data_IF_732522014937
#
_entry.id   IF_732522014937
#
_cell.length_a   1.000
_cell.length_b   1.000
_cell.length_c   1.000
_cell.angle_alpha   90.00
_cell.angle_beta   90.00
_cell.angle_gamma   90.00
#
_symmetry.space_group_name_H-M   'P 1'
#
loop_
_entity.id
_entity.type
_entity.pdbx_description
1 polymer ?
#
# COMPACT_ATOMS: atom_id res chain seq x y z
N UNK A 1 20.08 15.55 -4.83
CA UNK A 1 20.61 14.37 -4.30
C UNK A 1 19.92 14.41 -2.90
N UNK A 2 19.65 13.48 -2.27
CA UNK A 2 19.85 13.84 -0.86
C UNK A 2 21.33 13.27 -0.02
N UNK A 3 21.62 14.08 1.44
CA UNK A 3 22.76 13.88 1.96
C UNK A 3 23.41 12.18 2.86
N UNK A 4 22.06 11.52 2.97
CA UNK A 4 22.36 10.08 3.22
C UNK A 4 22.54 9.31 2.09
N UNK A 5 23.44 8.35 2.31
CA UNK A 5 23.55 7.58 1.26
C UNK A 5 23.07 6.07 2.05
N UNK A 6 22.28 5.47 1.37
CA UNK A 6 21.87 3.87 1.84
C UNK A 6 22.09 2.68 0.63
N UNK A 7 23.11 3.20 -0.41
CA UNK A 7 22.98 2.24 -1.36
C UNK A 7 23.44 0.89 -1.17
N UNK A 8 24.33 0.66 0.19
CA UNK A 8 24.67 -0.55 0.73
C UNK A 8 23.27 -1.36 0.92
N UNK A 9 22.30 -0.68 1.12
CA UNK A 9 21.12 -1.76 1.99
C UNK A 9 20.77 -3.04 0.42
N UNK A 10 20.77 -3.98 0.80
CA UNK A 10 20.29 -4.51 -0.64
C UNK A 10 18.79 -4.55 -0.42
N UNK A 11 18.38 -3.33 -0.99
CA UNK A 11 16.94 -3.68 -1.49
C UNK A 11 16.47 -4.33 -2.81
N UNK A 12 15.22 -4.34 -2.96
CA UNK A 12 14.72 -5.11 -4.06
C UNK A 12 12.96 -4.53 -4.29
N UNK A 13 13.15 -4.09 -5.58
CA UNK A 13 11.70 -4.15 -5.85
C UNK A 13 10.88 -5.52 -6.13
N UNK A 14 9.44 -5.13 -6.06
CA UNK A 14 9.03 -6.50 -6.03
C UNK A 14 7.00 -6.42 -6.50
N UNK A 15 6.60 -6.51 -7.98
CA UNK A 15 5.72 -5.88 -8.79
C UNK A 15 5.46 -6.76 -9.78
N UNK A 16 4.15 -6.74 -10.60
CA UNK A 16 3.37 -7.57 -11.64
C UNK A 16 4.60 -7.36 -12.67
N UNK A 17 4.61 -8.64 -13.64
CA UNK A 17 5.73 -8.46 -14.48
C UNK A 17 5.53 -7.28 -15.53
N UNK A 18 7.06 -6.92 -15.87
CA UNK A 18 6.87 -5.62 -16.69
C UNK A 18 6.49 -4.46 -16.29
N UNK A 19 6.45 -4.19 -15.39
CA UNK A 19 6.56 -2.69 -14.17
C UNK A 19 7.39 -2.34 -14.67
N UNK A 20 7.38 -0.59 -14.84
CA UNK A 20 8.40 0.54 -14.99
C UNK A 20 8.49 1.68 -13.96
N UNK A 21 7.25 1.69 -13.73
CA UNK A 21 7.11 2.73 -12.55
C UNK A 21 7.24 1.77 -11.06
N UNK A 22 8.17 1.40 -10.96
CA UNK A 22 8.76 1.15 -9.52
C UNK A 22 8.69 1.74 -8.33
N UNK A 23 7.44 2.38 -7.63
CA UNK A 23 7.55 3.18 -6.49
C UNK A 23 8.15 2.72 -4.98
N UNK A 24 8.36 0.82 -5.28
CA UNK A 24 8.84 0.90 -3.88
C UNK A 24 10.12 -0.45 -4.17
N UNK A 25 10.97 -0.24 -3.30
CA UNK A 25 11.98 -1.61 -2.45
C UNK A 25 11.89 -1.44 -1.31
N UNK A 26 12.34 -3.06 -0.65
CA UNK A 26 12.33 -3.41 0.29
C UNK A 26 13.14 -4.13 0.82
N UNK A 27 13.95 -4.34 1.64
CA UNK A 27 14.53 -5.39 2.52
C UNK A 27 14.29 -5.96 3.97
N UNK A 28 14.19 -7.02 4.32
CA UNK A 28 13.50 -7.45 5.39
C UNK A 28 14.68 -7.82 5.91
N UNK A 29 15.02 -7.40 7.73
CA UNK A 29 15.87 -8.25 8.47
C UNK A 29 15.47 -8.46 9.70
N UNK A 30 16.32 -9.93 10.17
CA UNK A 30 15.68 -9.84 11.56
C UNK A 30 16.69 -8.72 12.90
N UNK A 31 16.29 -8.66 13.71
CA UNK A 31 16.45 -8.33 14.90
C UNK A 31 16.62 -9.00 16.58
N UNK A 32 17.28 -8.65 17.14
CA UNK A 32 16.76 -8.92 18.26
C UNK A 32 15.23 -8.44 19.06
N UNK A 33 14.62 -9.28 19.03
CA UNK A 33 13.29 -9.12 19.28
C UNK A 33 12.69 -9.27 18.55
N UNK A 34 12.76 -9.21 17.18
CA UNK A 34 12.02 -9.09 15.93
C UNK A 34 12.39 -8.90 14.62
N UNK A 35 11.85 -7.80 13.53
CA UNK A 35 12.16 -7.52 12.23
C UNK A 35 12.40 -5.94 11.89
N UNK A 36 13.10 -5.61 10.99
CA UNK A 36 12.95 -4.22 10.67
C UNK A 36 12.57 -4.58 9.22
N UNK A 37 11.58 -3.94 8.82
CA UNK A 37 11.67 -3.67 7.41
C UNK A 37 11.79 -2.11 7.59
N UNK A 38 12.77 -2.54 6.12
CA UNK A 38 13.32 -1.27 5.47
C UNK A 38 12.96 -0.99 3.92
N UNK A 39 12.18 0.06 3.99
CA UNK A 39 11.38 0.72 2.57
C UNK A 39 11.43 1.62 2.33
N UNK A 40 11.86 1.32 0.80
CA UNK A 40 12.44 2.80 0.48
C UNK A 40 11.00 3.14 -0.62
N UNK A 41 10.95 4.39 -0.89
CA UNK A 41 9.71 5.09 -1.45
C UNK A 41 10.08 5.65 -2.51
N UNK A 42 9.86 6.04 -3.79
CA UNK A 42 10.82 7.20 -4.73
C UNK A 42 10.36 8.24 -3.89
N UNK A 43 11.25 9.23 -4.35
CA UNK A 43 10.90 10.73 -3.68
C UNK A 43 10.68 11.28 -4.76
N UNK A 44 9.15 11.78 -5.56
CA UNK A 44 8.72 12.45 -6.18
C UNK A 44 9.08 14.34 -5.72
N UNK A 45 8.95 14.72 -5.03
CA UNK A 45 9.34 15.51 -4.51
C UNK A 45 10.88 16.29 -5.02
N UNK A 46 11.95 15.64 -4.85
CA UNK A 46 13.27 15.77 -6.17
C UNK A 46 12.81 16.11 -7.48
N UNK A 47 11.99 15.80 -8.02
CA UNK A 47 11.54 16.43 -9.28
C UNK A 47 10.48 17.21 -9.55
N UNK A 48 9.28 17.16 -9.01
CA UNK A 48 8.50 18.34 -8.41
C UNK A 48 8.85 19.29 -7.34
N UNK A 49 8.78 20.78 -7.91
CA UNK A 49 8.76 21.69 -7.50
C UNK A 49 7.53 22.05 -7.41
N UNK A 50 6.97 22.70 -5.99
CA UNK A 50 5.87 23.58 -5.47
C UNK A 50 5.45 24.65 -6.51
N UNK A 51 4.01 24.76 -6.83
CA UNK A 51 3.97 25.77 -7.65
C UNK A 51 4.38 26.27 -8.93
N UNK A 52 5.42 24.68 -9.47
CA UNK A 52 5.53 24.91 -10.92
C UNK A 52 4.70 24.23 -11.67
N UNK A 53 5.07 24.12 -12.89
CA UNK A 53 4.06 24.21 -13.91
C UNK A 53 3.89 22.38 -13.53
N UNK A 54 4.65 21.61 -13.66
CA UNK A 54 5.07 20.26 -13.11
C UNK A 54 3.88 20.16 -12.06
N UNK A 55 3.67 20.64 -11.23
CA UNK A 55 2.75 20.66 -10.24
C UNK A 55 1.60 20.73 -10.13
N UNK A 56 1.04 22.33 -10.73
CA UNK A 56 0.07 22.35 -11.24
C UNK A 56 -0.55 21.61 -12.32
N UNK A 57 -0.24 20.61 -13.06
CA UNK A 57 -0.91 19.53 -13.75
C UNK A 57 -0.61 18.08 -13.10
N UNK A 58 0.36 18.15 -12.01
CA UNK A 58 0.17 16.87 -11.50
C UNK A 58 -1.43 17.29 -10.50
N UNK A 59 -1.91 18.49 -10.09
CA UNK A 59 -2.84 18.85 -9.40
C UNK A 59 -4.27 18.46 -10.36
N UNK A 60 -3.92 18.76 -11.32
CA UNK A 60 -5.04 18.94 -12.19
C UNK A 60 -5.41 17.19 -12.38
N UNK A 61 -4.27 16.55 -12.33
CA UNK A 61 -4.43 14.91 -12.66
C UNK A 61 -4.43 14.32 -11.70
N UNK A 62 -4.22 14.30 -10.36
CA UNK A 62 -4.38 14.29 -8.93
C UNK A 62 -3.89 12.14 -8.74
N UNK A 63 -4.03 11.78 -10.13
CA UNK A 63 -3.74 10.02 -10.31
C UNK A 63 -3.05 10.07 -11.61
N UNK A 64 -2.79 8.51 -11.88
CA UNK A 64 -2.49 7.76 -12.75
C UNK A 64 -3.16 7.12 -13.16
N UNK A 65 -3.87 7.60 -14.18
CA UNK A 65 -5.01 6.69 -15.20
C UNK A 65 -4.71 5.29 -15.79
N UNK A 66 -5.37 4.11 -15.36
CA UNK A 66 -5.22 2.86 -16.23
C UNK A 66 -6.23 2.06 -16.80
N UNK A 67 -6.21 2.57 -18.29
CA UNK A 67 -6.82 1.64 -18.76
C UNK A 67 -6.65 0.54 -19.60
N UNK A 68 -7.41 -0.26 -19.64
CA UNK A 68 -6.77 -1.41 -20.57
C UNK A 68 -5.86 -1.21 -21.65
N UNK A 69 -6.03 -0.41 -22.50
CA UNK A 69 -5.14 -0.31 -23.55
C UNK A 69 -4.17 0.94 -23.64
N UNK A 70 -4.33 1.62 -22.57
CA UNK A 70 -3.88 3.26 -22.62
C UNK A 70 -3.21 3.97 -20.70
N UNK A 71 -2.27 3.91 -20.44
CA UNK A 71 -1.74 4.37 -19.23
C UNK A 71 -1.76 6.47 -19.45
N UNK A 72 -2.36 6.79 -18.57
CA UNK A 72 -2.17 8.17 -18.41
C UNK A 72 -1.86 8.45 -17.04
N UNK A 73 -0.20 8.29 -17.27
CA UNK A 73 0.52 8.78 -15.80
C UNK A 73 0.40 9.96 -15.26
N UNK A 74 0.20 10.32 -13.69
CA UNK A 74 0.47 11.45 -13.19
C UNK A 74 1.73 12.66 -13.08
N UNK A 75 2.74 11.29 -13.72
CA UNK A 75 4.21 12.17 -13.98
C UNK A 75 4.23 11.66 -15.54
N UNK A 76 5.33 12.70 -16.11
CA UNK A 76 5.56 12.32 -17.53
C UNK A 76 6.63 10.66 -17.68
N UNK A 77 6.76 10.29 -17.96
CA UNK A 77 7.68 8.84 -18.73
C UNK A 77 8.86 9.05 -17.81
N UNK A 78 9.83 10.08 -18.50
CA UNK A 78 11.21 10.37 -18.27
C UNK A 78 11.07 10.44 -16.58
N UNK A 79 10.16 10.88 -15.74
CA UNK A 79 9.96 10.47 -14.58
C UNK A 79 9.55 9.44 -13.45
N UNK A 80 8.46 8.53 -14.29
CA UNK A 80 7.41 7.95 -13.33
C UNK A 80 8.25 6.37 -14.02
N UNK A 81 8.94 5.96 -15.24
CA UNK A 81 9.56 4.91 -15.79
C UNK A 81 11.05 5.45 -15.90
N UNK A 82 11.57 6.43 -15.36
CA UNK A 82 13.28 6.44 -15.60
C UNK A 82 13.56 7.19 -14.19
N UNK A 83 13.49 8.49 -13.90
CA UNK A 83 14.37 8.69 -13.05
C UNK A 83 13.80 8.84 -11.62
N UNK A 84 12.53 8.70 -11.63
CA UNK A 84 11.92 8.36 -9.85
C UNK A 84 11.64 6.93 -9.53
N UNK A 85 11.72 5.96 -10.64
CA UNK A 85 11.62 4.44 -10.49
C UNK A 85 12.55 3.94 -9.84
N UNK A 86 12.35 2.72 -9.04
CA UNK A 86 13.35 2.43 -7.99
C UNK A 86 14.32 1.23 -9.13
N UNK A 87 14.02 0.93 -10.41
CA UNK A 87 15.22 0.61 -10.98
C UNK A 87 16.41 0.27 -10.72
N UNK A 88 16.73 -1.33 -11.22
CA UNK A 88 17.98 -1.73 -10.44
C UNK A 88 18.99 -1.62 -11.06
N UNK A 89 20.49 -1.59 -10.31
CA UNK A 89 21.48 -1.01 -10.08
C UNK A 89 21.47 0.48 -10.67
N UNK A 90 20.76 1.33 -10.15
CA UNK A 90 20.52 2.90 -10.40
C UNK A 90 20.39 3.69 -9.16
N UNK A 91 20.99 4.91 -8.54
CA UNK A 91 20.85 5.60 -7.36
C UNK A 91 20.09 6.39 -8.06
N UNK A 92 18.95 6.37 -7.07
CA UNK A 92 17.97 7.04 -6.81
C UNK A 92 17.46 7.82 -5.39
N UNK A 93 16.86 8.65 -5.58
CA UNK A 93 16.34 9.74 -4.43
C UNK A 93 15.10 8.78 -3.97
N UNK A 94 14.87 8.50 -2.41
CA UNK A 94 14.05 7.96 -1.69
C UNK A 94 13.77 8.73 -0.65
N UNK A 95 12.50 8.01 -0.12
CA UNK A 95 11.93 8.73 1.26
C UNK A 95 12.11 6.92 1.62
N UNK A 96 13.10 7.00 2.74
CA UNK A 96 13.54 5.76 3.18
C UNK A 96 12.86 5.51 4.49
N UNK A 97 11.97 4.48 4.78
CA UNK A 97 11.33 3.90 5.83
C UNK A 97 12.23 3.08 6.62
N UNK A 98 12.44 3.09 7.99
CA UNK A 98 12.76 2.05 8.79
C UNK A 98 11.66 1.78 9.87
N UNK A 99 11.37 0.62 9.76
CA UNK A 99 10.19 0.11 10.77
C UNK A 99 10.31 -0.87 11.49
N UNK A 100 10.96 -0.75 12.61
CA UNK A 100 11.27 -1.57 13.33
C UNK A 100 9.89 -3.02 13.57
N UNK A 101 10.11 -3.91 14.04
CA UNK A 101 8.68 -4.83 14.98
C UNK A 101 9.34 -5.46 15.72
N UNK A 102 8.63 -5.91 16.87
CA UNK A 102 8.83 -7.23 17.70
C UNK A 102 8.09 -8.50 16.71
N UNK A 103 8.36 -9.70 17.68
CA UNK A 103 8.70 -10.93 17.08
C UNK A 103 6.78 -11.12 17.09
N UNK A 104 6.18 -10.50 16.97
CA UNK A 104 4.52 -10.41 17.20
C UNK A 104 4.20 -10.18 15.72
N UNK A 105 5.37 -8.94 15.28
CA UNK A 105 4.93 -7.94 14.12
C UNK A 105 4.11 -6.36 14.32
N UNK A 106 4.08 -6.15 15.62
CA UNK A 106 3.58 -5.39 16.35
C UNK A 106 4.97 -4.24 15.96
N UNK A 107 4.49 -3.03 15.68
CA UNK A 107 5.36 -2.07 15.42
C UNK A 107 5.93 -1.35 16.59
N UNK A 108 7.65 -1.35 16.69
CA UNK A 108 8.04 -1.08 18.08
C UNK A 108 8.23 0.18 18.13
N UNK A 109 9.08 0.66 16.97
CA UNK A 109 9.76 2.30 16.15
C UNK A 109 9.95 2.50 14.97
N UNK A 110 9.49 3.64 14.33
CA UNK A 110 9.01 4.30 12.94
C UNK A 110 10.01 5.62 12.75
N UNK A 111 11.43 5.50 12.22
CA UNK A 111 11.62 6.29 11.62
C UNK A 111 11.55 6.56 9.46
N UNK A 112 12.05 7.93 9.30
CA UNK A 112 11.81 8.23 7.68
C UNK A 112 12.86 8.84 7.60
N UNK A 113 13.76 9.35 6.40
CA UNK A 113 14.49 9.65 6.25
C UNK A 113 14.56 9.53 4.67
N UNK A 114 15.06 10.89 4.65
CA UNK A 114 15.86 10.98 2.70
C UNK A 114 16.91 10.26 2.68
N UNK A 115 17.11 9.61 1.21
CA UNK A 115 18.53 9.03 1.00
C UNK A 115 18.58 8.92 -0.34
N UNK A 116 19.58 8.73 -0.73
CA UNK A 116 19.90 7.81 -1.91
C UNK A 116 20.18 6.52 -2.38
N UNK A 117 19.87 5.66 -3.06
CA UNK A 117 19.58 4.06 -2.75
C UNK A 117 19.88 3.36 -3.67
N UNK A 118 20.16 2.23 -4.09
CA UNK A 118 20.22 1.34 -5.20
C UNK A 118 19.81 -0.15 -5.09
N UNK A 119 18.67 -0.33 -5.47
CA UNK A 119 17.79 -1.79 -5.88
C UNK A 119 18.75 -2.33 -6.51
N UNK A 120 19.15 -3.42 -5.74
CA UNK A 120 19.64 -4.52 -6.48
C UNK A 120 19.24 -5.40 -7.83
N UNK A 121 17.93 -5.51 -7.60
CA UNK A 121 17.02 -6.48 -8.45
C UNK A 121 15.63 -5.88 -9.06
N UNK A 122 14.71 -6.02 -9.87
CA UNK A 122 13.83 -6.07 -10.28
C UNK A 122 12.99 -7.69 -9.62
N UNK A 123 12.12 -7.74 -9.03
CA UNK A 123 11.88 -9.01 -8.93
C UNK A 123 10.10 -9.02 -9.23
N UNK A 124 9.74 -10.14 -9.64
CA UNK A 124 8.38 -10.40 -10.09
C UNK A 124 7.83 -11.31 -9.27
N UNK A 125 5.98 -11.12 -9.20
CA UNK A 125 5.36 -12.10 -8.22
C UNK A 125 5.15 -13.35 -8.28
N UNK A 126 5.15 -13.96 -9.64
CA UNK A 126 4.99 -15.04 -10.15
C UNK A 126 6.88 -16.12 -9.69
N UNK A 127 7.67 -15.60 -10.29
CA UNK A 127 8.65 -16.19 -9.25
C UNK A 127 9.24 -16.27 -8.44
N UNK A 128 9.00 -14.53 -7.45
CA UNK A 128 9.32 -14.56 -6.31
C UNK A 128 8.78 -15.94 -5.19
N UNK A 129 7.20 -15.95 -5.89
CA UNK A 129 6.20 -17.15 -5.32
C UNK A 129 6.85 -18.33 -5.21
N UNK A 130 7.31 -19.05 -6.17
CA UNK A 130 7.89 -19.95 -6.97
C UNK A 130 9.08 -20.17 -6.27
N UNK A 131 10.13 -19.17 -5.79
CA UNK A 131 11.52 -19.35 -5.16
C UNK A 131 10.85 -19.05 -3.71
N UNK A 132 9.90 -18.83 -2.56
CA UNK A 132 9.23 -18.94 -1.34
C UNK A 132 8.99 -20.29 -1.15
N UNK A 133 8.25 -20.81 -2.34
CA UNK A 133 7.91 -22.38 -2.26
C UNK A 133 8.52 -23.29 -1.69
N UNK A 134 10.04 -22.96 -2.87
CA UNK A 134 10.99 -24.13 -2.59
C UNK A 134 12.27 -23.19 -1.51
N UNK A 135 11.60 -22.80 -0.46
CA UNK A 135 12.65 -22.18 0.60
C UNK A 135 14.21 -21.45 0.17
N UNK A 136 14.03 -20.70 -1.10
CA UNK A 136 15.19 -20.18 -2.39
C UNK A 136 14.78 -18.85 -2.43
N UNK A 137 14.00 -18.15 -1.77
CA UNK A 137 13.87 -16.74 -1.79
C UNK A 137 14.96 -15.60 -1.72
N UNK A 138 14.92 -14.90 -2.62
CA UNK A 138 15.92 -13.67 -2.35
C UNK A 138 16.19 -12.93 -0.85
N UNK A 139 17.30 -12.94 -0.49
CA UNK A 139 17.70 -12.73 0.82
C UNK A 139 16.87 -11.40 0.95
N UNK A 140 16.79 -10.44 0.56
CA UNK A 140 15.93 -9.12 0.95
C UNK A 140 14.62 -9.71 1.18
N UNK A 141 14.42 -10.58 0.90
CA UNK A 141 12.13 -10.95 0.81
C UNK A 141 12.21 -12.39 1.48
N UNK A 142 13.32 -12.86 2.25
CA UNK A 142 13.50 -14.43 2.83
C UNK A 142 12.36 -14.30 4.08
N UNK A 143 12.14 -12.84 4.69
CA UNK A 143 11.38 -13.00 6.14
C UNK A 143 10.11 -12.32 5.60
N UNK A 144 9.58 -12.18 4.42
CA UNK A 144 8.12 -12.02 3.64
C UNK A 144 7.23 -12.49 4.22
N UNK A 145 7.31 -13.51 3.65
CA UNK A 145 5.82 -14.70 4.13
C UNK A 145 5.66 -14.73 5.76
N UNK A 146 6.90 -14.87 6.56
CA UNK A 146 6.92 -14.72 8.49
C UNK A 146 6.42 -13.50 8.76
N UNK A 147 6.68 -12.42 8.26
CA UNK A 147 6.53 -11.14 8.49
C UNK A 147 4.76 -10.63 8.06
N UNK A 148 4.69 -11.35 6.71
CA UNK A 148 3.37 -11.30 5.94
C UNK A 148 1.93 -11.20 6.96
N UNK A 149 2.31 -12.84 7.24
CA UNK A 149 1.63 -13.86 8.30
C UNK A 149 1.07 -13.38 9.55
N UNK A 150 2.43 -12.37 10.07
CA UNK A 150 2.06 -11.83 11.37
C UNK A 150 1.19 -10.59 11.25
N UNK A 151 1.14 -10.12 10.33
CA UNK A 151 0.54 -8.98 9.39
C UNK A 151 -0.76 -9.41 9.63
N UNK A 152 -0.92 -10.01 8.98
CA UNK A 152 -2.75 -10.85 8.51
C UNK A 152 -2.88 -10.87 9.80
N UNK A 153 -2.65 -12.10 10.62
CA UNK A 153 -2.65 -12.36 12.24
C UNK A 153 -3.51 -10.68 12.71
N UNK A 154 -2.80 -9.87 12.86
CA UNK A 154 -2.73 -8.61 13.49
C UNK A 154 -3.95 -7.82 12.71
N UNK A 155 -4.06 -7.77 11.15
CA UNK A 155 -5.32 -7.39 10.76
C UNK A 155 -6.41 -7.97 11.25
N UNK A 156 -6.42 -9.45 11.36
CA UNK A 156 -7.83 -10.22 12.17
C UNK A 156 -8.22 -10.16 13.22
N UNK A 157 -7.12 -9.56 14.08
CA UNK A 157 -7.20 -9.56 15.18
C UNK A 157 -7.94 -7.69 15.61
N UNK A 158 -7.81 -7.28 14.75
CA UNK A 158 -8.75 -6.06 14.34
C UNK A 158 -9.88 -6.10 13.90
N UNK A 159 -9.93 -6.95 13.33
CA UNK A 159 -11.46 -7.40 12.30
C UNK A 159 -11.48 -6.36 10.98
N UNK A 160 -9.95 -6.48 10.49
CA UNK A 160 -10.02 -5.87 9.09
C UNK A 160 -11.00 -6.74 7.92
N UNK A 161 -11.19 -6.01 7.27
CA UNK A 161 -12.17 -6.35 6.05
C UNK A 161 -10.71 -6.22 5.13
N UNK A 162 -10.88 -7.60 4.66
CA UNK A 162 -9.80 -8.18 3.57
C UNK A 162 -10.39 -9.04 2.35
N UNK A 163 -11.24 -8.28 1.27
CA UNK A 163 -11.62 -8.65 -0.21
C UNK A 163 -10.97 -9.22 -0.59
N UNK A 164 -10.88 -10.30 -0.56
CA UNK A 164 -9.50 -11.57 -1.18
C UNK A 164 -10.41 -11.81 -2.84
N UNK A 165 -10.84 -10.42 -3.48
CA UNK A 165 -11.66 -10.77 -4.75
C UNK A 165 -10.76 -11.10 -5.58
N UNK A 166 -11.09 -12.08 -6.98
CA UNK A 166 -9.59 -12.21 -7.89
C UNK A 166 -10.11 -10.76 -8.52
N UNK A 167 -8.63 -10.70 -9.50
CA UNK A 167 -8.20 -9.14 -10.19
C UNK A 167 -8.81 -9.26 -11.51
N UNK A 168 -9.80 -8.67 -11.56
CA UNK A 168 -10.46 -8.94 -13.42
C UNK A 168 -9.61 -7.81 -14.23
N UNK A 169 -8.72 -8.75 -15.15
CA UNK A 169 -7.83 -8.15 -16.05
C UNK A 169 -8.27 -8.27 -17.00
N UNK A 170 -8.11 -6.83 -18.05
CA UNK A 170 -8.63 -7.01 -19.45
C UNK A 170 -7.68 -7.46 -20.34
N UNK A 171 -7.77 -8.39 -21.13
CA UNK A 171 -6.87 -9.13 -21.78
C UNK A 171 -7.06 -9.42 -23.33
N UNK A 172 -6.13 -8.66 -24.45
CA UNK A 172 -6.32 -9.32 -25.66
C UNK A 172 -6.45 -10.89 -26.18
N UNK A 173 -7.35 -11.28 -27.20
CA UNK A 173 -7.98 -12.57 -27.08
C UNK A 173 -7.03 -12.32 -28.72
N UNK A 174 -6.84 -13.94 -29.03
CA UNK A 174 -6.69 -14.17 -30.34
C UNK A 174 -6.79 -13.77 -31.64
N UNK A 175 -7.74 -13.25 -31.78
CA UNK A 175 -8.55 -12.83 -32.45
C UNK A 175 -8.65 -11.19 -32.97
N UNK A 176 -7.50 -10.61 -31.72
CA UNK A 176 -7.66 -8.83 -32.11
C UNK A 176 -8.67 -8.24 -31.23
N UNK A 177 -9.58 -9.15 -30.68
CA UNK A 177 -10.81 -8.33 -29.81
C UNK A 177 -10.03 -8.50 -28.20
N UNK A 178 -10.94 -8.54 -27.52
CA UNK A 178 -10.57 -8.00 -26.09
C UNK A 178 -11.60 -9.31 -25.15
N UNK A 179 -10.94 -9.90 -23.87
CA UNK A 179 -12.13 -10.35 -22.93
C UNK A 179 -11.24 -10.34 -21.33
N UNK A 180 -12.29 -10.60 -20.66
CA UNK A 180 -12.03 -10.44 -18.68
C UNK A 180 -11.55 -11.86 -18.33
N UNK A 181 -10.25 -11.88 -17.90
CA UNK A 181 -9.86 -13.77 -17.20
C UNK A 181 -9.83 -12.46 -15.48
N UNK A 182 -10.05 -13.91 -14.73
CA UNK A 182 -10.20 -13.74 -13.61
C UNK A 182 -8.83 -13.97 -12.41
N UNK A 183 -7.95 -13.57 -12.08
CA UNK A 183 -6.66 -13.81 -11.39
C UNK A 183 -6.78 -13.97 -10.24
N UNK A 184 -6.52 -14.85 -9.52
CA UNK A 184 -6.77 -14.68 -7.65
C UNK A 184 -4.34 -14.66 -7.60
N UNK A 185 -4.88 -13.33 -6.66
CA UNK A 185 -3.64 -12.75 -5.68
C UNK A 185 -2.50 -14.04 -5.62
N UNK A 186 -1.42 -14.19 -5.52
CA UNK A 186 -0.56 -15.34 -5.28
C UNK A 186 -0.22 -14.66 -3.61
N UNK A 187 0.35 -15.33 -2.62
CA UNK A 187 0.34 -15.53 -1.03
C UNK A 187 1.27 -14.31 -1.24
N UNK A 188 2.46 -14.20 -1.69
CA UNK A 188 3.74 -13.25 -2.09
C UNK A 188 2.91 -11.98 -2.19
N UNK A 189 1.74 -11.47 -3.60
CA UNK A 189 1.22 -10.26 -3.41
C UNK A 189 0.26 -10.57 -2.07
N UNK A 190 -0.69 -10.66 -1.50
CA UNK A 190 -0.93 -10.25 -0.39
C UNK A 190 0.22 -10.07 1.26
N UNK A 191 1.32 -10.61 0.80
CA UNK A 191 2.04 -10.20 2.11
C UNK A 191 2.79 -8.83 1.97
N UNK A 192 3.25 -8.76 0.38
CA UNK A 192 3.82 -7.81 0.31
C UNK A 192 2.78 -6.18 0.39
N UNK A 193 1.60 -6.85 0.14
CA UNK A 193 0.65 -5.46 0.44
C UNK A 193 0.37 -5.36 1.51
N UNK A 194 0.76 -6.59 2.62
CA UNK A 194 0.73 -6.18 4.09
C UNK A 194 1.81 -5.18 4.53
N UNK A 195 3.12 -4.84 3.97
CA UNK A 195 4.29 -3.80 4.29
C UNK A 195 3.65 -2.81 3.89
N UNK A 196 2.37 -2.60 2.67
CA UNK A 196 2.72 -1.27 2.41
C UNK A 196 1.43 -0.55 3.38
N UNK A 197 0.31 -1.58 3.67
CA UNK A 197 -0.79 -1.22 4.66
C UNK A 197 0.53 -0.67 6.22
N UNK A 198 1.27 -1.22 6.75
CA UNK A 198 1.84 -1.24 7.48
C UNK A 198 2.58 0.14 8.13
N UNK A 199 3.30 0.32 6.29
CA UNK A 199 3.11 1.56 6.08
C UNK A 199 2.69 2.85 6.29
N UNK A 200 1.49 2.52 5.99
CA UNK A 200 0.33 3.53 5.51
C UNK A 200 0.22 3.67 7.00
N UNK A 201 -0.31 2.71 7.41
CA UNK A 201 -0.62 2.75 9.57
C UNK A 201 0.61 3.93 10.33
N UNK A 202 1.40 3.71 9.97
CA UNK A 202 2.92 4.48 10.55
C UNK A 202 2.57 5.61 10.19
N UNK A 203 2.40 5.95 9.05
CA UNK A 203 2.27 7.44 8.42
C UNK A 203 1.08 8.47 8.70
N UNK A 204 -0.02 7.39 8.90
CA UNK A 204 -0.98 8.52 9.49
C UNK A 204 -0.67 8.66 11.07
N UNK A 205 0.03 7.97 12.09
CA UNK A 205 0.40 8.13 13.43
C UNK A 205 1.43 9.27 13.34
N UNK A 206 2.29 9.24 12.53
CA UNK A 206 3.37 10.62 12.28
C UNK A 206 2.52 11.41 12.24
N UNK A 207 1.58 11.67 11.32
CA UNK A 207 0.64 12.89 10.69
C UNK A 207 -0.16 13.48 11.79
N UNK A 208 -0.82 12.55 12.94
CA UNK A 208 -1.65 12.32 13.82
C UNK A 208 -0.59 13.65 15.20
N UNK A 209 0.33 12.85 15.34
CA UNK A 209 1.34 13.04 16.39
C UNK A 209 1.97 14.60 16.13
N UNK A 210 2.52 14.69 14.72
CA UNK A 210 2.57 15.96 13.91
C UNK A 210 1.44 17.28 13.94
N UNK A 211 0.21 16.42 14.43
CA UNK A 211 -0.92 17.72 13.98
C UNK A 211 -1.27 17.95 13.17
N UNK A 212 -0.82 17.48 11.63
CA UNK A 212 -0.81 18.11 10.40
C UNK A 212 -1.15 16.97 9.26
N UNK A 213 -1.70 16.77 8.84
CA UNK A 213 -2.15 15.35 8.00
C UNK A 213 -2.89 15.36 6.71
N UNK A 214 -3.44 14.03 5.91
CA UNK A 214 -3.88 13.86 4.79
C UNK A 214 -4.76 12.65 5.10
N UNK A 215 -4.83 11.92 5.81
CA UNK A 215 -6.00 10.74 5.97
C UNK A 215 -6.43 9.60 5.21
N UNK A 216 -6.31 8.90 4.78
CA UNK A 216 -7.17 8.15 4.03
C UNK A 216 -8.36 7.67 4.46
N UNK A 217 -9.26 7.71 4.76
CA UNK A 217 -10.57 7.46 5.80
C UNK A 217 -11.96 6.58 5.19
N UNK A 218 -12.29 6.13 5.53
CA UNK A 218 -13.75 4.78 5.31
C UNK A 218 -14.74 4.87 6.52
N UNK A 219 -16.01 5.89 6.50
CA UNK A 219 -16.53 5.63 7.26
C UNK A 219 -16.88 3.68 7.76
N UNK A 220 -17.67 3.61 9.16
CA UNK A 220 -18.19 1.85 9.02
C UNK A 220 -18.86 1.68 8.03
N UNK A 221 -19.60 0.81 7.82
CA UNK A 221 -20.47 0.28 7.39
C UNK A 221 -21.79 0.92 7.63
N UNK A 222 -22.84 0.93 7.09
CA UNK A 222 -24.44 1.48 7.55
C UNK A 222 -24.87 0.32 8.05
N UNK A 223 -25.50 -0.13 9.54
CA UNK A 223 -26.01 -0.99 9.62
C UNK A 223 -27.36 -1.49 9.27
N UNK A 224 -27.53 -0.92 8.16
CA UNK A 224 -28.76 -1.57 7.00
C UNK A 224 -28.39 -2.27 6.00
N UNK A 225 -27.06 -2.24 5.48
CA UNK A 225 -25.80 -2.73 4.47
C UNK A 225 -25.49 -3.66 5.21
N UNK A 226 -24.69 -4.09 6.35
CA UNK A 226 -24.79 -5.40 7.58
C UNK A 226 -25.96 -5.93 7.52
N UNK A 227 -27.29 -5.92 7.71
CA UNK A 227 -28.12 -6.45 8.09
C UNK A 227 -28.58 -6.78 6.62
N UNK A 228 -28.41 -6.47 5.56
CA UNK A 228 -28.51 -6.68 4.37
C UNK A 228 -27.68 -8.22 3.60
N UNK A 229 -26.38 -7.85 3.85
CA UNK A 229 -25.22 -8.71 3.49
C UNK A 229 -25.97 -10.45 4.67
N UNK A 230 -25.35 -9.84 5.72
CA UNK A 230 -26.19 -10.81 7.01
C UNK A 230 -27.66 -11.72 6.18
N UNK A 231 -28.02 -10.92 6.08
CA UNK A 231 -29.84 -11.77 5.20
C UNK A 231 -29.52 -12.75 3.96
N UNK A 232 -28.42 -12.53 3.72
CA UNK A 232 -28.06 -13.28 2.03
C UNK A 232 -26.77 -14.16 2.70
N UNK A 233 -25.97 -14.26 4.00
CA UNK A 233 -25.32 -15.56 3.81
C UNK A 233 -26.05 -16.59 3.99
N UNK A 234 -27.17 -16.74 4.58
CA UNK A 234 -27.94 -18.23 4.89
C UNK A 234 -28.13 -18.61 3.35
N UNK A 235 -28.69 -17.98 2.47
CA UNK A 235 -29.25 -18.21 1.54
C UNK A 235 -27.77 -18.68 0.23
N UNK A 236 -26.38 -18.48 0.63
CA UNK A 236 -25.64 -18.47 -0.10
C UNK A 236 -24.74 -19.64 0.50
N UNK A 237 -25.16 -20.37 2.00
CA UNK A 237 -24.93 -21.52 2.58
C UNK A 237 -23.52 -21.18 3.23
N UNK A 238 -23.50 -19.82 3.97
CA UNK A 238 -22.25 -19.16 4.65
C UNK A 238 -23.48 -19.42 6.04
N UNK A 239 -22.17 -19.50 6.84
CA UNK A 239 -22.67 -19.37 8.26
C UNK A 239 -22.23 -17.88 8.79
N UNK A 240 -22.96 -17.30 9.59
CA UNK A 240 -22.90 -16.03 10.00
C UNK A 240 -23.23 -15.85 11.37
N UNK A 241 -22.56 -16.46 12.38
CA UNK A 241 -22.96 -16.26 13.66
C UNK A 241 -23.29 -15.32 14.36
N UNK A 242 -24.51 -14.86 15.39
CA UNK A 242 -24.22 -13.40 15.42
C UNK A 242 -23.59 -12.97 16.55
N UNK A 243 -22.90 -11.63 16.37
CA UNK A 243 -21.85 -11.00 16.94
C UNK A 243 -20.85 -11.43 16.32
N UNK A 244 -20.78 -11.91 15.33
CA UNK A 244 -19.26 -12.45 14.78
C UNK A 244 -19.06 -11.32 13.33
N UNK A 245 -18.10 -10.36 13.58
CA UNK A 245 -17.89 -9.24 12.89
C UNK A 245 -17.47 -9.61 11.72
N UNK A 246 -17.80 -8.50 10.56
CA UNK A 246 -17.81 -9.03 9.24
C UNK A 246 -16.61 -9.38 8.46
N UNK A 247 -15.67 -8.63 9.07
CA UNK A 247 -14.22 -8.62 8.25
C UNK A 247 -14.09 -10.92 8.66
N UNK A 248 -14.06 -11.24 10.08
CA UNK A 248 -13.61 -12.43 10.68
C UNK A 248 -15.11 -13.39 9.72
N UNK A 249 -16.13 -13.15 8.88
CA UNK A 249 -16.89 -14.07 7.75
C UNK A 249 -16.58 -14.09 6.72
N UNK A 250 -15.80 -12.85 6.47
CA UNK A 250 -15.19 -12.48 4.91
C UNK A 250 -13.63 -13.22 5.01
N UNK A 251 -12.88 -13.40 6.11
CA UNK A 251 -11.66 -14.17 5.81
C UNK A 251 -12.02 -15.49 5.92
N UNK A 252 -13.25 -16.35 6.17
CA UNK A 252 -13.35 -17.80 6.16
C UNK A 252 -13.94 -18.34 4.71
N UNK A 253 -13.92 -16.95 3.83
CA UNK A 253 -14.50 -17.17 2.31
C UNK A 253 -13.36 -17.90 1.53
N UNK A 254 -13.57 -18.72 0.20
CA UNK A 254 -12.82 -18.83 -0.71
C UNK A 254 -12.87 -18.45 -2.27
N UNK A 255 -12.81 -17.51 -2.63
CA UNK A 255 -13.10 -16.39 -3.82
C UNK A 255 -13.64 -18.03 -5.57
N UNK A 256 -12.54 -18.88 -5.39
CA UNK A 256 -12.81 -20.01 -6.19
C UNK A 256 -13.80 -20.51 -5.93
N UNK A 257 -14.87 -20.66 -4.90
CA UNK A 257 -16.03 -21.30 -4.83
C UNK A 257 -17.24 -19.83 -5.38
N UNK A 258 -17.98 -20.52 -5.97
CA UNK A 258 -19.21 -19.62 -6.53
C UNK A 258 -20.07 -18.29 -5.49
N UNK A 259 -20.93 -19.53 -4.56
CA UNK A 259 -21.66 -18.69 -3.83
C UNK A 259 -20.84 -17.58 -2.98
N UNK A 260 -19.20 -17.83 -2.13
CA UNK A 260 -18.43 -17.36 -1.45
C UNK A 260 -17.86 -15.99 -2.85
N UNK A 261 -17.80 -16.25 -4.00
CA UNK A 261 -17.66 -15.02 -4.90
C UNK A 261 -18.44 -14.20 -5.24
N UNK A 262 -19.72 -14.75 -5.23
CA UNK A 262 -20.98 -13.77 -5.01
C UNK A 262 -21.08 -12.78 -3.91
N UNK A 263 -21.07 -13.71 -2.39
CA UNK A 263 -20.59 -13.35 -1.24
C UNK A 263 -20.08 -11.96 -1.03
N UNK A 264 -18.90 -12.02 -1.55
CA UNK A 264 -17.34 -11.32 -1.48
C UNK A 264 -17.84 -9.83 -2.53
N UNK A 265 -18.84 -10.19 -3.21
CA UNK A 265 -18.75 -9.22 -4.64
C UNK A 265 -19.83 -8.30 -3.79
N UNK A 266 -21.19 -8.64 -3.33
CA UNK A 266 -22.03 -8.19 -2.09
C UNK A 266 -21.19 -7.52 -1.09
N UNK A 267 -21.06 -7.39 -0.12
CA UNK A 267 -19.65 -7.09 0.62
C UNK A 267 -18.67 -6.17 0.23
N UNK A 268 -18.29 -5.80 -1.39
CA UNK A 268 -17.64 -5.20 -1.78
C UNK A 268 -18.56 -3.63 -1.24
N UNK A 269 -19.52 -4.13 -1.18
CA UNK A 269 -20.59 -2.59 -0.70
C UNK A 269 -20.82 -1.84 0.53
N UNK A 270 -19.79 -2.58 1.44
CA UNK A 270 -19.58 -2.42 2.84
C UNK A 270 -18.46 -1.12 2.94
N UNK A 271 -18.09 -1.21 1.59
CA UNK A 271 -16.42 -0.25 1.48
C UNK A 271 -16.67 1.08 0.63
N UNK A 272 -17.94 1.74 0.95
CA UNK A 272 -18.40 2.83 -0.24
C UNK A 272 -17.73 3.82 0.75
N UNK A 273 -17.53 5.20 0.32
CA UNK A 273 -17.66 6.22 0.91
C UNK A 273 -15.67 6.25 1.32
N UNK A 274 -14.93 5.85 0.75
CA UNK A 274 -13.33 5.68 1.05
C UNK A 274 -13.27 7.23 0.44
N UNK A 275 -12.67 8.06 1.28
CA UNK A 275 -12.16 9.42 0.84
C UNK A 275 -10.90 10.14 1.28
N UNK A 276 -10.41 11.42 1.20
CA UNK A 276 -8.98 12.07 1.90
C UNK A 276 -9.84 13.09 3.23
N UNK A 277 -8.97 13.01 4.44
CA UNK A 277 -9.40 14.07 5.25
C UNK A 277 -7.85 14.51 5.35
N UNK A 278 -8.03 15.64 5.24
CA UNK A 278 -6.76 16.80 5.49
C UNK A 278 -7.04 17.90 6.70
N UNK A 279 -6.03 17.68 7.33
CA UNK A 279 -6.65 18.55 8.73
C UNK A 279 -5.14 19.58 8.95
N UNK A 280 -4.92 20.53 9.81
CA UNK A 280 -3.88 21.17 9.96
C UNK A 280 -4.78 21.68 11.52
N UNK A 281 -4.06 21.50 12.73
CA UNK A 281 -4.70 20.91 13.88
C UNK A 281 -5.33 20.14 14.70
N UNK A 282 -6.76 19.98 14.57
CA UNK A 282 -7.74 19.07 14.99
C UNK A 282 -7.33 18.09 13.89
N UNK A 283 -7.72 16.79 14.48
CA UNK A 283 -8.00 15.52 13.25
C UNK A 283 -9.57 15.20 12.88
N UNK A 284 -9.17 14.80 12.07
CA UNK A 284 -10.44 14.67 11.27
C UNK A 284 -11.69 13.77 12.31
N UNK A 285 -13.04 13.97 12.76
CA UNK A 285 -13.89 13.44 13.42
C UNK A 285 -13.94 12.03 13.48
N UNK A 286 -13.48 11.84 11.75
CA UNK A 286 -13.32 10.16 11.78
C UNK A 286 -12.12 9.95 10.94
N UNK A 287 -10.98 9.67 12.03
CA UNK A 287 -9.68 9.39 10.81
C UNK A 287 -9.53 7.72 10.49
N UNK A 288 -10.34 6.85 11.37
CA UNK A 288 -10.09 5.38 10.34
C UNK A 288 -10.72 5.19 9.08
N UNK A 289 -10.15 3.98 8.72
CA UNK A 289 -10.87 3.10 7.51
C UNK A 289 -11.30 2.05 8.02
N UNK A 290 -12.34 2.28 7.79
CA UNK A 290 -13.02 0.89 8.55
C UNK A 290 -12.92 -0.42 8.04
N UNK A 291 -11.97 -0.68 6.93
CA UNK A 291 -11.58 -1.95 6.06
C UNK A 291 -10.17 -2.39 6.53
N UNK A 292 -9.63 -1.27 7.07
CA UNK A 292 -7.70 -1.38 7.34
C UNK A 292 -7.98 -1.77 8.86
N UNK A 293 -9.13 -1.08 9.37
CA UNK A 293 -9.75 -1.13 10.82
C UNK A 293 -8.43 -0.44 11.29
N UNK A 294 -8.04 0.81 11.40
CA UNK A 294 -6.71 1.42 11.80
C UNK A 294 -6.89 2.56 11.28
N UNK A 295 -6.12 3.87 11.48
CA UNK A 295 -5.97 5.06 10.97
C UNK A 295 -4.86 4.75 9.54
N UNK A 296 -5.36 5.71 8.90
CA UNK A 296 -4.21 4.88 7.41
C UNK A 296 -4.52 6.27 6.72
N UNK A 297 -2.45 6.12 5.82
CA UNK A 297 -2.39 7.12 5.24
C UNK A 297 -1.68 6.47 3.75
N UNK A 298 -2.12 6.92 2.78
CA UNK A 298 -1.40 6.37 1.42
C UNK A 298 -0.28 7.60 0.89
N UNK A 299 1.09 6.45 1.09
CA UNK A 299 2.73 7.57 1.63
C UNK A 299 3.54 6.24 0.57
N UNK A 300 3.24 4.99 0.26
CA UNK A 300 3.86 3.99 -0.39
C UNK A 300 3.72 4.24 -2.19
N UNK A 301 3.08 5.15 -3.23
CA UNK A 301 2.82 4.58 -4.47
C UNK A 301 2.96 6.54 -5.26
N UNK A 302 3.96 7.41 -4.39
CA UNK A 302 3.77 8.40 -5.17
C UNK A 302 4.17 8.75 -6.53
N UNK A 303 4.56 7.54 -7.74
CA UNK A 303 4.70 7.57 -8.95
C UNK A 303 3.68 7.90 -9.63
N UNK A 304 2.51 7.48 -8.75
CA UNK A 304 1.02 7.62 -9.84
C UNK A 304 -0.02 7.92 -9.11
N UNK A 305 0.33 8.83 -7.34
CA UNK A 305 -0.92 9.22 -6.55
C UNK A 305 -0.34 10.46 -5.96
N UNK A 306 -0.98 11.80 -6.17
CA UNK A 306 -0.40 12.84 -5.84
C UNK A 306 -0.35 13.13 -3.84
N UNK A 307 -1.57 12.43 -3.60
CA UNK A 307 -1.40 12.74 -1.93
C UNK A 307 -0.35 12.08 -0.97
N UNK A 308 0.57 11.24 -1.76
CA UNK A 308 1.37 10.07 -1.13
C UNK A 308 2.61 11.27 -0.86
N UNK A 309 2.90 12.67 -1.81
CA UNK A 309 3.97 13.22 -2.10
C UNK A 309 3.84 14.24 -0.59
N UNK A 310 2.30 14.45 -0.07
CA UNK A 310 2.21 15.53 0.90
C UNK A 310 2.47 14.72 2.03
N UNK A 311 2.22 13.38 2.16
CA UNK A 311 1.76 12.21 3.56
C UNK A 311 3.57 12.31 3.72
N UNK A 312 4.35 12.03 3.02
CA UNK A 312 6.15 11.43 2.77
C UNK A 312 6.44 13.08 3.51
N UNK A 313 6.28 14.33 3.30
CA UNK A 313 7.02 15.28 3.44
C UNK A 313 6.93 15.46 4.94
N UNK A 314 5.23 15.75 5.70
CA UNK A 314 4.37 15.97 6.84
C UNK A 314 5.70 14.33 7.53
N UNK A 315 5.85 13.13 7.04
CA UNK A 315 6.56 12.16 7.84
C UNK A 315 8.17 12.57 8.34
N UNK A 316 8.54 13.08 6.64
CA UNK A 316 9.56 13.70 7.01
C UNK A 316 10.49 14.58 8.58
N UNK A 317 9.42 15.93 8.06
CA UNK A 317 9.15 16.36 9.21
C UNK A 317 9.37 15.85 10.50
N UNK A 318 7.93 15.07 10.44
CA UNK A 318 7.93 14.85 12.29
C UNK A 318 8.82 13.88 12.27
N UNK A 319 9.81 12.74 11.48
CA UNK A 319 10.82 12.34 11.75
C UNK A 319 12.11 12.83 12.35
N UNK A 320 12.00 13.78 11.59
CA UNK A 320 13.28 15.46 12.28
C UNK A 320 13.43 15.88 12.53
N UNK A 321 12.47 16.15 13.49
CA UNK A 321 11.74 17.19 14.66
C UNK A 321 11.75 18.64 13.89
N UNK A 322 11.57 18.79 12.87
CA UNK A 322 11.28 20.18 12.27
C UNK A 322 10.09 20.57 11.81
N UNK A 323 9.70 21.56 11.19
CA UNK A 323 8.38 22.36 10.96
C UNK A 323 8.18 21.98 9.60
N UNK A 324 6.88 21.07 9.54
CA UNK A 324 6.58 20.63 8.14
C UNK A 324 6.18 21.91 7.32
N UNK A 325 6.82 21.73 5.91
CA UNK A 325 6.92 22.80 4.83
C UNK A 325 6.31 23.13 4.58
N UNK A 326 6.25 24.75 4.32
CA UNK A 326 5.12 25.60 4.07
C UNK A 326 4.12 25.21 2.80
N UNK A 327 4.57 24.98 2.08
CA UNK A 327 4.41 24.58 0.85
C UNK A 327 3.39 23.20 0.87
N UNK A 328 3.62 22.67 1.56
CA UNK A 328 2.72 21.53 2.39
C UNK A 328 1.43 21.38 3.15
N UNK A 329 1.47 22.48 3.53
CA UNK A 329 0.65 23.18 4.47
C UNK A 329 -0.37 23.59 4.07
N UNK A 330 -0.09 24.62 2.51
CA UNK A 330 -1.11 25.48 2.00
C UNK A 330 -1.40 24.28 0.61
N UNK A 331 -1.04 23.54 0.57
CA UNK A 331 -2.01 22.54 -0.71
C UNK A 331 -2.88 21.57 -0.11
#
# INVERSE_FOLDING_TARGET
MPEHDATDLPLVTLDPPGSRDLDQAMHLGRRDGGYRVSYAIADVAAFVQPDGALDGECWDRGVTVYCPDLRVPLHPEVICEAAGSLLPGQNRPAVLWQIDLADSGEVVDVSVRRAVVRSTAQLDYPNVQSTVDTESAHPSLALLPEIGALRLALARQRHAIELNLPDQEVVSDSAGGWTVMFRTQLPVEIWNAQISLLTGMCAARLMLQAGVGVLRTLPPAAEEDVARLRALAPMLGIDWPDGTPVGDVLDGLTPGFGAHAAFLDEAGTLLRGAGYASFDGEPPEQPLHAAVAAEYAHVTAPLRRLVDRFGSEICLAQSAGVPVPGWVRAG
#
